data_IF_371069876140
#
_entry.id   IF_371069876140
#
_cell.length_a   1.000
_cell.length_b   1.000
_cell.length_c   1.000
_cell.angle_alpha   90.00
_cell.angle_beta   90.00
_cell.angle_gamma   90.00
#
_symmetry.space_group_name_H-M   'P 1'
#
loop_
_entity.id
_entity.type
_entity.pdbx_description
1 polymer ?
#
# COMPACT_ATOMS: atom_id res chain seq x y z
N UNK A 1 -14.14 6.23 10.13
CA UNK A 1 -15.59 5.28 9.74
C UNK A 1 -15.03 3.93 9.22
N UNK A 2 -15.76 2.73 9.44
CA UNK A 2 -15.59 1.82 8.65
C UNK A 2 -15.64 1.80 7.11
N UNK A 3 -14.38 1.49 6.33
CA UNK A 3 -14.47 2.06 5.04
C UNK A 3 -14.75 0.69 4.17
N UNK A 4 -14.51 -0.73 4.49
CA UNK A 4 -14.83 -1.87 3.92
C UNK A 4 -14.17 -3.15 5.15
N UNK A 5 -15.83 -3.98 5.15
CA UNK A 5 -15.46 -5.23 5.96
C UNK A 5 -15.71 -6.47 5.24
N UNK A 6 -15.64 -7.36 6.29
CA UNK A 6 -16.12 -8.75 5.67
C UNK A 6 -17.72 -8.72 5.79
N UNK A 7 -18.74 -8.84 4.83
CA UNK A 7 -20.25 -8.96 5.38
C UNK A 7 -21.42 -10.20 4.64
N UNK A 8 -22.06 -10.48 5.61
CA UNK A 8 -22.36 -11.73 5.26
C UNK A 8 -23.88 -11.02 4.42
N UNK A 9 -24.92 -12.04 4.03
CA UNK A 9 -26.26 -11.66 3.86
C UNK A 9 -26.59 -10.35 4.33
N UNK A 10 -27.05 -9.72 3.74
CA UNK A 10 -27.93 -8.14 4.22
C UNK A 10 -29.10 -8.40 5.02
N UNK A 11 -29.63 -9.74 4.35
CA UNK A 11 -31.21 -10.16 5.07
C UNK A 11 -31.03 -11.00 6.02
N UNK A 12 -30.23 -11.65 6.76
CA UNK A 12 -30.31 -12.17 7.53
C UNK A 12 -30.48 -11.86 8.99
N UNK A 13 -30.80 -12.07 9.78
CA UNK A 13 -30.96 -12.13 11.49
C UNK A 13 -29.77 -11.17 12.20
N UNK A 14 -28.48 -12.01 11.91
CA UNK A 14 -27.20 -11.13 12.08
C UNK A 14 -26.49 -11.15 11.17
N UNK A 15 -25.24 -10.44 11.29
CA UNK A 15 -24.28 -9.94 10.07
C UNK A 15 -22.90 -11.05 9.42
N UNK A 16 -23.18 -12.60 10.41
CA UNK A 16 -22.20 -13.29 10.31
C UNK A 16 -22.36 -14.73 9.07
N UNK A 17 -23.71 -14.59 8.67
CA UNK A 17 -24.48 -15.60 8.13
C UNK A 17 -23.55 -15.73 6.47
N UNK A 18 -23.66 -16.50 5.78
CA UNK A 18 -23.25 -16.82 4.31
C UNK A 18 -24.11 -16.12 3.66
N UNK A 19 -23.63 -15.41 2.08
CA UNK A 19 -22.46 -15.46 1.86
C UNK A 19 -21.78 -14.45 2.53
N UNK A 20 -20.78 -14.29 2.88
CA UNK A 20 -19.12 -13.70 3.44
C UNK A 20 -18.57 -13.14 2.25
N UNK A 21 -18.72 -11.76 1.96
CA UNK A 21 -17.58 -11.36 0.94
C UNK A 21 -16.99 -9.54 1.68
N UNK A 22 -16.14 -9.82 1.00
CA UNK A 22 -15.47 -7.98 1.56
C UNK A 22 -16.77 -6.84 0.56
N UNK A 23 -17.39 -6.25 1.36
CA UNK A 23 -18.41 -5.04 1.08
C UNK A 23 -17.97 -3.25 1.75
N UNK A 24 -18.08 -2.77 0.51
CA UNK A 24 -18.07 -1.34 1.02
C UNK A 24 -19.07 -1.38 2.18
N UNK A 25 -18.15 0.38 3.33
CA UNK A 25 -19.20 0.76 4.22
C UNK A 25 -19.43 1.83 4.03
N UNK A 26 -20.08 2.90 4.92
CA UNK A 26 -20.11 4.10 5.43
C UNK A 26 -19.22 4.95 4.68
N UNK A 27 -17.94 4.64 5.36
CA UNK A 27 -16.62 5.40 4.81
C UNK A 27 -16.00 5.19 3.31
N UNK A 28 -16.34 4.39 2.49
CA UNK A 28 -16.84 4.25 1.10
C UNK A 28 -17.70 5.06 0.39
N UNK A 29 -18.61 5.76 1.16
CA UNK A 29 -19.86 6.26 0.31
C UNK A 29 -19.95 7.78 0.79
N UNK A 30 -20.02 8.56 -0.81
CA UNK A 30 -20.14 9.80 -0.99
C UNK A 30 -19.49 11.18 -0.34
N UNK A 31 -20.02 12.21 0.58
CA UNK A 31 -19.40 12.76 1.28
C UNK A 31 -18.63 12.36 2.21
N UNK A 32 -19.04 11.27 3.43
CA UNK A 32 -18.28 10.35 4.17
C UNK A 32 -16.86 10.19 3.89
N UNK A 33 -16.57 9.29 2.39
CA UNK A 33 -15.65 9.53 1.55
C UNK A 33 -14.72 10.23 1.30
N UNK A 34 -15.22 11.41 1.23
CA UNK A 34 -14.29 12.40 0.77
C UNK A 34 -13.90 13.07 2.05
N UNK A 35 -14.32 13.00 3.40
CA UNK A 35 -13.97 13.73 4.24
C UNK A 35 -13.22 12.41 5.33
N UNK A 36 -13.09 11.40 4.95
CA UNK A 36 -11.97 10.03 5.25
C UNK A 36 -10.87 9.55 4.37
N UNK A 37 -10.68 10.67 3.63
CA UNK A 37 -9.46 10.48 2.39
C UNK A 37 -9.03 11.37 2.34
N UNK A 38 -7.45 11.36 1.94
CA UNK A 38 -6.34 12.68 1.40
C UNK A 38 -6.05 12.63 0.15
N UNK A 39 -6.11 13.30 -0.99
CA UNK A 39 -5.81 13.62 -2.13
C UNK A 39 -3.98 14.39 -1.63
N UNK A 40 -3.15 13.53 -2.13
CA UNK A 40 -2.18 13.72 -2.06
C UNK A 40 -1.67 14.81 -2.82
N UNK A 41 -0.91 16.22 -2.70
CA UNK A 41 -0.62 17.35 -3.84
C UNK A 41 1.11 17.58 -3.73
N UNK A 42 1.32 18.30 -4.47
CA UNK A 42 2.72 18.76 -4.88
C UNK A 42 2.67 20.25 -3.45
N UNK A 43 3.62 21.02 -2.89
CA UNK A 43 3.64 22.38 -2.74
C UNK A 43 3.77 23.39 -3.87
N UNK A 44 3.90 23.23 -5.29
CA UNK A 44 3.57 24.06 -6.18
C UNK A 44 1.79 23.78 -6.81
N UNK A 45 1.07 22.98 -6.58
CA UNK A 45 -0.05 22.60 -6.77
C UNK A 45 -1.05 23.07 -6.02
N UNK A 46 -0.74 23.34 -4.64
CA UNK A 46 -1.02 23.63 -3.06
C UNK A 46 -0.96 25.50 -3.61
N UNK A 47 -0.30 26.07 -3.81
CA UNK A 47 0.40 27.73 -4.12
C UNK A 47 -0.48 27.80 -5.53
N UNK A 48 -0.83 26.93 -6.35
CA UNK A 48 -1.38 27.47 -7.72
C UNK A 48 -2.94 27.32 -7.71
N UNK A 49 -3.28 26.82 -5.97
CA UNK A 49 -4.64 26.90 -5.66
C UNK A 49 -5.37 25.88 -5.97
N UNK A 50 -4.47 24.36 -7.00
CA UNK A 50 -5.38 23.41 -7.41
C UNK A 50 -6.45 22.57 -7.61
N UNK A 51 -6.56 22.82 -5.73
CA UNK A 51 -7.67 22.06 -5.33
C UNK A 51 -9.31 23.15 -5.59
N UNK A 52 -9.10 24.26 -5.45
CA UNK A 52 -10.32 25.17 -5.46
C UNK A 52 -10.48 25.39 -6.80
N UNK A 53 -9.64 25.73 -7.99
CA UNK A 53 -9.88 25.24 -9.81
C UNK A 53 -10.25 23.83 -9.86
N UNK A 54 -10.07 22.66 -9.35
CA UNK A 54 -11.00 21.40 -9.91
C UNK A 54 -12.00 21.56 -8.96
N UNK A 55 -12.25 21.94 -7.99
CA UNK A 55 -13.21 21.45 -6.87
C UNK A 55 -12.78 20.68 -6.25
N UNK A 56 -11.90 20.42 -5.73
CA UNK A 56 -11.81 19.13 -5.01
C UNK A 56 -12.48 18.85 -3.62
N UNK A 57 -13.33 17.66 -3.96
CA UNK A 57 -14.33 17.11 -2.67
C UNK A 57 -13.52 16.82 -0.99
N UNK A 58 -12.32 16.23 -1.49
CA UNK A 58 -11.88 15.18 -0.56
C UNK A 58 -10.85 16.31 0.41
N UNK A 59 -10.76 15.85 1.35
CA UNK A 59 -9.71 16.53 2.40
C UNK A 59 -8.26 16.26 1.46
N UNK A 60 -7.24 17.54 1.33
CA UNK A 60 -6.04 17.11 0.72
C UNK A 60 -5.24 17.67 1.80
N UNK A 61 -3.66 16.76 1.38
CA UNK A 61 -2.26 16.90 2.25
C UNK A 61 -1.37 17.43 1.24
N UNK A 62 -0.54 17.90 1.93
CA UNK A 62 1.12 18.51 1.21
C UNK A 62 2.30 17.63 1.29
N UNK A 63 2.38 16.68 -0.10
CA UNK A 63 3.76 16.10 0.62
C UNK A 63 5.08 17.23 0.40
N UNK A 64 5.65 16.71 1.60
CA UNK A 64 6.77 17.56 1.76
C UNK A 64 8.08 16.11 2.21
N UNK A 65 9.62 17.04 2.22
CA UNK A 65 10.56 15.72 2.62
C UNK A 65 11.31 15.00 1.60
N UNK A 66 10.38 14.93 0.14
CA UNK A 66 11.08 14.06 -0.56
C UNK A 66 12.59 14.42 -0.91
N UNK A 67 13.20 15.27 -0.73
CA UNK A 67 14.35 15.22 -0.86
C UNK A 67 15.92 15.22 -0.13
N UNK A 68 15.26 15.01 1.29
CA UNK A 68 15.84 14.67 2.49
C UNK A 68 16.06 13.29 2.58
N UNK A 69 14.86 12.91 2.81
CA UNK A 69 14.85 11.31 3.01
C UNK A 69 15.64 10.52 2.65
N UNK A 70 17.24 9.55 2.89
CA UNK A 70 18.20 8.82 2.69
C UNK A 70 18.14 6.78 3.18
N UNK A 71 18.88 6.46 3.18
CA UNK A 71 18.00 5.00 3.02
C UNK A 71 18.25 4.80 4.51
N UNK A 72 19.37 5.47 5.30
CA UNK A 72 19.46 5.50 6.71
C UNK A 72 18.22 6.09 6.93
N UNK A 73 17.61 6.32 6.66
CA UNK A 73 15.67 6.77 7.43
C UNK A 73 14.56 5.70 7.38
N UNK A 74 15.40 4.65 6.77
CA UNK A 74 14.17 3.44 6.59
C UNK A 74 14.44 2.54 7.53
N UNK A 75 13.17 2.76 8.36
CA UNK A 75 12.93 2.01 9.52
C UNK A 75 13.44 0.34 9.67
N UNK A 76 14.59 0.21 10.30
CA UNK A 76 14.32 -1.41 10.02
C UNK A 76 15.40 -2.05 8.83
N UNK A 77 15.31 -1.51 8.34
CA UNK A 77 15.52 -1.24 6.46
C UNK A 77 16.92 -0.45 5.62
N UNK A 78 17.96 -0.27 6.75
CA UNK A 78 18.66 0.63 5.91
C UNK A 78 19.95 0.11 5.63
N UNK A 79 20.30 -1.23 5.76
CA UNK A 79 21.86 -1.68 5.26
C UNK A 79 22.33 -1.30 3.73
N UNK A 80 23.13 -0.62 3.72
CA UNK A 80 24.24 -0.32 2.39
C UNK A 80 25.09 -1.22 2.16
N UNK A 81 25.18 -2.46 1.74
CA UNK A 81 26.36 -3.76 1.51
C UNK A 81 27.23 -3.41 0.41
N UNK A 82 28.16 -3.82 0.19
CA UNK A 82 28.94 -4.06 -1.04
C UNK A 82 28.57 -4.81 -1.85
N UNK A 83 27.65 -4.19 -2.80
CA UNK A 83 27.33 -5.18 -3.42
C UNK A 83 27.85 -5.77 -4.98
N UNK A 84 28.30 -6.49 -5.37
CA UNK A 84 28.60 -6.64 -6.38
C UNK A 84 27.91 -7.87 -7.67
N UNK A 85 27.82 -7.47 -9.03
CA UNK A 85 27.29 -8.64 -9.71
C UNK A 85 28.37 -9.20 -11.28
N UNK A 86 28.27 -10.06 -11.16
CA UNK A 86 29.30 -10.69 -11.81
C UNK A 86 28.56 -10.45 -13.55
N UNK A 87 29.13 -9.63 -14.75
CA UNK A 87 28.47 -9.85 -16.00
C UNK A 87 28.49 -10.95 -16.29
N UNK A 88 29.34 -11.98 -16.51
CA UNK A 88 28.48 -12.94 -17.06
C UNK A 88 27.63 -14.28 -16.62
N UNK A 89 28.27 -14.38 -15.64
CA UNK A 89 27.17 -15.36 -15.17
C UNK A 89 25.66 -14.68 -14.33
N UNK A 90 25.96 -13.72 -13.83
CA UNK A 90 25.21 -12.68 -13.12
C UNK A 90 25.27 -13.13 -11.49
N UNK A 91 26.12 -13.44 -11.04
CA UNK A 91 26.13 -14.16 -9.64
C UNK A 91 25.81 -12.57 -9.04
N UNK A 92 25.14 -12.85 -7.62
CA UNK A 92 25.20 -11.74 -6.63
C UNK A 92 26.10 -11.73 -5.70
N UNK A 93 26.78 -10.99 -5.27
CA UNK A 93 27.61 -11.08 -4.08
C UNK A 93 27.73 -9.87 -3.41
N UNK A 94 27.71 -10.18 -1.80
CA UNK A 94 27.36 -8.99 -1.15
C UNK A 94 29.11 -8.95 0.06
N UNK A 95 29.73 -8.62 0.35
CA UNK A 95 30.66 -8.48 0.85
C UNK A 95 32.00 -9.31 0.60
N UNK A 96 31.60 -9.64 -0.83
CA UNK A 96 32.42 -10.43 -1.76
C UNK A 96 31.70 -11.84 -1.37
N UNK A 97 30.53 -12.35 -0.45
CA UNK A 97 29.78 -13.46 -0.09
C UNK A 97 29.06 -13.65 -1.44
N UNK A 98 28.84 -14.78 -2.04
CA UNK A 98 27.40 -15.33 -2.94
C UNK A 98 26.25 -15.31 -2.13
N UNK A 99 25.53 -14.64 -2.72
CA UNK A 99 24.03 -14.51 -1.89
C UNK A 99 23.16 -15.02 -2.88
N UNK A 100 22.68 -15.94 -2.65
CA UNK A 100 21.57 -17.06 -3.35
C UNK A 100 20.32 -17.36 -2.57
N UNK A 101 19.46 -18.13 -2.89
CA UNK A 101 18.30 -18.36 -2.54
C UNK A 101 17.50 -19.49 -3.07
N UNK A 102 16.90 -20.64 -2.29
CA UNK A 102 16.20 -22.03 -3.14
C UNK A 102 15.00 -21.87 -3.73
N UNK A 103 14.70 -22.24 -4.78
CA UNK A 103 12.86 -21.45 -4.92
C UNK A 103 12.14 -22.56 -4.35
N UNK A 104 11.10 -21.94 -3.90
CA UNK A 104 9.97 -22.75 -2.97
C UNK A 104 9.02 -23.25 -4.00
N UNK A 105 8.73 -24.64 -3.61
CA UNK A 105 7.72 -25.90 -4.78
C UNK A 105 6.33 -24.79 -3.87
N UNK A 106 6.29 -24.97 -2.72
CA UNK A 106 4.68 -24.40 -1.87
C UNK A 106 5.33 -22.92 -1.26
N UNK A 107 3.77 -22.12 -1.24
CA UNK A 107 4.03 -20.75 -0.14
C UNK A 107 2.99 -21.06 0.74
N UNK A 108 2.97 -20.43 2.15
CA UNK A 108 2.11 -19.94 3.04
C UNK A 108 1.11 -18.64 1.93
N UNK A 109 0.24 -18.72 2.73
CA UNK A 109 -0.66 -17.58 2.38
C UNK A 109 -1.40 -17.83 0.98
N UNK A 110 -1.22 -19.02 0.14
CA UNK A 110 -1.85 -19.27 -1.35
C UNK A 110 -2.76 -19.89 -1.18
N UNK A 111 -2.52 -21.33 -1.11
CA UNK A 111 -3.76 -22.59 -1.72
C UNK A 111 -4.86 -22.39 -0.16
N UNK A 112 -4.55 -21.94 0.98
CA UNK A 112 -5.56 -22.30 1.96
C UNK A 112 -7.13 -21.27 2.28
N UNK A 113 -6.12 -20.44 1.29
CA UNK A 113 -7.17 -19.24 1.98
C UNK A 113 -7.80 -18.04 0.60
N UNK A 114 -7.61 -18.75 -0.70
CA UNK A 114 -8.18 -18.23 -1.75
C UNK A 114 -9.15 -19.47 -2.74
N UNK A 115 -10.45 -19.07 -2.83
CA UNK A 115 -11.28 -20.08 -3.91
C UNK A 115 -10.79 -20.41 -5.26
N UNK A 116 -9.53 -19.40 -5.29
CA UNK A 116 -8.79 -19.76 -6.88
C UNK A 116 -7.84 -18.69 -7.19
#
# INVERSE_FOLDING_TARGET
>A
MIVCAPMGDINASIPTPQPVHYRPMFGALGAARHHCRLTFLSQAAVENGIAQQLNLRSATAVVKGCRTVKKADMIHNSLQPNITVDAQTYEVRIDGEPITSEPADVLPMALRYFLF
#
